data_IF_362731209123
#
_entry.id   IF_362731209123
#
_cell.length_a   1.000
_cell.length_b   1.000
_cell.length_c   1.000
_cell.angle_alpha   90.00
_cell.angle_beta   90.00
_cell.angle_gamma   90.00
#
_symmetry.space_group_name_H-M   'P 1'
#
loop_
_entity.id
_entity.type
_entity.pdbx_description
1 polymer ?
#
# COMPACT_ATOMS: atom_id res chain seq x y z
N UNK A 1 2.24 -20.57 4.32
CA UNK A 1 0.98 -20.71 4.90
C UNK A 1 0.26 -19.80 4.41
N UNK A 2 -1.13 -20.36 4.60
CA UNK A 2 -2.62 -19.70 4.28
C UNK A 2 -3.52 -19.60 5.11
N UNK A 3 -4.13 -18.08 4.90
CA UNK A 3 -4.63 -17.74 6.08
C UNK A 3 -4.48 -17.84 7.57
N UNK A 4 -3.83 -17.94 8.01
CA UNK A 4 -3.12 -17.93 9.38
C UNK A 4 -3.09 -16.65 10.04
N UNK A 5 -3.53 -16.47 10.85
CA UNK A 5 -3.48 -14.61 11.71
C UNK A 5 -1.91 -14.67 12.14
N UNK A 6 -1.49 -13.89 12.02
CA UNK A 6 -0.03 -13.63 11.78
C UNK A 6 0.60 -13.35 13.62
N UNK A 7 -0.69 -13.00 14.53
CA UNK A 7 -0.21 -13.27 16.27
C UNK A 7 -0.32 -14.84 16.77
N UNK A 8 -0.66 -15.74 15.99
CA UNK A 8 -0.38 -16.82 16.63
C UNK A 8 0.91 -17.27 16.22
N UNK A 9 1.79 -17.02 14.86
CA UNK A 9 3.09 -17.47 15.06
C UNK A 9 3.87 -16.13 14.65
N UNK A 10 3.96 -14.97 15.34
CA UNK A 10 4.70 -14.16 14.81
C UNK A 10 5.93 -14.14 16.38
N UNK A 11 5.90 -14.82 17.31
CA UNK A 11 6.48 -15.65 18.64
C UNK A 11 7.68 -16.52 17.80
N UNK A 12 7.41 -17.33 16.56
CA UNK A 12 8.30 -18.62 16.03
C UNK A 12 9.62 -17.72 15.58
N UNK A 13 10.59 -18.07 15.82
CA UNK A 13 11.77 -17.92 15.60
C UNK A 13 12.53 -18.27 14.51
N UNK A 14 11.97 -17.12 13.67
CA UNK A 14 12.21 -17.86 12.01
C UNK A 14 12.69 -16.60 11.59
N UNK A 15 13.73 -16.08 10.48
CA UNK A 15 13.86 -15.08 9.96
C UNK A 15 12.63 -14.27 8.86
N UNK A 16 11.86 -15.37 8.45
CA UNK A 16 11.17 -15.04 7.36
C UNK A 16 9.63 -15.78 7.79
N UNK A 17 8.57 -15.08 7.67
CA UNK A 17 7.25 -15.74 7.95
C UNK A 17 6.23 -15.19 6.55
N UNK A 18 5.76 -16.51 5.73
CA UNK A 18 5.46 -16.30 4.66
C UNK A 18 3.59 -16.78 4.76
N UNK A 19 3.03 -15.75 4.88
CA UNK A 19 1.04 -15.52 5.22
C UNK A 19 0.84 -15.77 3.59
N UNK A 20 0.18 -16.17 3.10
CA UNK A 20 -0.74 -15.93 2.04
C UNK A 20 -2.53 -15.68 2.60
N UNK A 21 -2.70 -14.77 2.14
CA UNK A 21 -4.60 -14.29 2.73
C UNK A 21 -5.52 -14.10 1.46
N UNK A 22 -6.40 -14.57 1.22
CA UNK A 22 -7.26 -14.07 0.65
C UNK A 22 -8.42 -13.31 1.03
N UNK A 23 -8.64 -11.80 0.81
CA UNK A 23 -9.53 -10.94 1.32
C UNK A 23 -10.87 -10.72 0.68
N UNK A 24 -11.90 -10.45 1.13
CA UNK A 24 -12.53 -10.71 0.32
C UNK A 24 -13.02 -8.94 -0.72
N UNK A 25 -13.09 -8.74 -1.63
CA UNK A 25 -13.18 -7.29 -2.25
C UNK A 25 -13.47 -5.80 -1.39
N UNK A 26 -12.84 -4.90 -1.27
CA UNK A 26 -13.08 -3.85 -0.26
C UNK A 26 -12.69 -4.33 1.08
N UNK A 27 -12.32 -4.57 1.42
CA UNK A 27 -11.37 -5.20 2.76
C UNK A 27 -10.84 -4.39 3.60
N UNK A 28 -10.87 -3.44 4.23
CA UNK A 28 -10.15 -2.34 4.77
C UNK A 28 -9.16 -3.18 6.56
N UNK A 29 -7.82 -3.12 6.38
CA UNK A 29 -7.54 -3.64 7.49
C UNK A 29 -7.49 -1.89 8.82
N UNK A 30 -7.71 -1.43 9.14
CA UNK A 30 -7.90 -0.13 10.06
C UNK A 30 -6.45 -0.51 10.41
N UNK A 31 -5.71 1.01 10.94
CA UNK A 31 -4.64 1.49 11.65
C UNK A 31 -4.24 0.25 12.35
N UNK A 32 -3.12 -0.24 12.12
CA UNK A 32 -2.79 -1.64 12.97
C UNK A 32 -1.14 -1.37 12.75
N UNK A 33 -0.19 -1.92 13.83
CA UNK A 33 1.19 -2.08 13.12
C UNK A 33 1.64 -3.53 13.65
N UNK A 34 3.07 -4.37 13.34
CA UNK A 34 3.71 -5.70 13.75
C UNK A 34 5.00 -5.46 13.82
N UNK A 35 5.29 -6.34 15.15
CA UNK A 35 6.45 -5.96 15.44
C UNK A 35 7.68 -6.10 14.27
N UNK A 36 7.38 -7.38 12.96
CA UNK A 36 7.86 -7.55 12.09
C UNK A 36 7.87 -6.25 10.95
N UNK A 37 9.07 -6.46 10.04
CA UNK A 37 8.67 -5.36 9.07
C UNK A 37 7.73 -6.49 8.11
N UNK A 38 7.06 -6.08 6.96
CA UNK A 38 6.35 -6.49 6.02
C UNK A 38 6.92 -6.26 4.87
N UNK A 39 6.78 -7.34 3.80
CA UNK A 39 6.52 -7.05 2.76
C UNK A 39 5.55 -7.60 1.99
N UNK A 40 4.62 -6.93 1.60
CA UNK A 40 2.73 -7.05 1.21
C UNK A 40 2.97 -7.02 -0.52
N UNK A 41 2.79 -8.19 -0.94
CA UNK A 41 2.15 -8.39 -2.08
C UNK A 41 1.15 -8.28 -2.64
N UNK A 42 0.26 -7.90 -3.68
CA UNK A 42 -1.08 -8.14 -3.87
C UNK A 42 -0.60 -8.36 -5.31
N UNK A 43 -1.60 -9.74 -5.34
CA UNK A 43 -1.14 -10.76 -6.77
C UNK A 43 -2.17 -10.03 -7.49
N UNK A 44 -3.20 -9.70 -7.07
CA UNK A 44 -4.07 -9.39 -8.20
C UNK A 44 -4.82 -7.81 -7.56
N UNK A 45 -5.46 -7.17 -8.82
CA UNK A 45 -6.40 -5.95 -7.95
C UNK A 45 -5.09 -4.93 -7.73
N UNK A 46 -5.67 -3.85 -6.67
CA UNK A 46 -5.04 -3.09 -6.53
C UNK A 46 -5.32 -2.66 -4.66
N UNK A 47 -3.36 -2.17 -4.21
CA UNK A 47 -3.94 -2.57 -2.60
C UNK A 47 -3.92 -1.04 -2.09
N UNK A 48 -4.33 0.09 -1.51
CA UNK A 48 -4.15 1.36 -0.96
C UNK A 48 -3.28 1.23 0.42
N UNK A 49 -1.82 1.89 0.75
CA UNK A 49 -1.83 1.68 1.66
C UNK A 49 -1.81 3.42 2.29
N UNK A 50 -2.24 3.58 3.70
CA UNK A 50 -2.09 4.73 4.25
C UNK A 50 -1.13 4.38 5.62
N UNK A 51 -0.15 5.53 6.22
CA UNK A 51 0.52 5.62 6.90
C UNK A 51 0.31 6.91 7.90
N UNK A 52 0.87 7.71 8.64
CA UNK A 52 1.22 9.25 9.26
C UNK A 52 2.43 10.09 8.34
N UNK A 53 2.76 8.96 7.11
CA UNK A 53 3.88 9.68 6.45
C UNK A 53 3.49 9.83 5.06
N UNK A 54 2.03 9.47 4.70
CA UNK A 54 1.55 9.61 3.09
C UNK A 54 0.76 8.55 3.28
N UNK A 55 0.53 8.79 1.70
CA UNK A 55 -0.26 7.43 0.93
C UNK A 55 0.09 6.63 -0.28
N UNK A 56 0.23 5.72 -0.48
CA UNK A 56 0.74 4.92 -1.49
C UNK A 56 0.27 3.98 -1.76
N UNK A 57 0.00 3.78 -3.29
CA UNK A 57 -0.92 2.95 -4.04
C UNK A 57 -0.11 1.20 -4.44
N UNK A 58 -0.67 0.25 -4.31
CA UNK A 58 0.30 -0.90 -4.68
C UNK A 58 -0.17 -1.33 -6.17
N UNK A 59 0.56 -1.67 -7.14
CA UNK A 59 -0.65 -2.31 -8.52
C UNK A 59 0.18 -3.37 -8.29
N UNK A 60 -1.42 -4.89 -9.16
CA UNK A 60 -1.09 -5.79 -8.87
C UNK A 60 1.12 -6.58 -9.14
N UNK A 61 1.58 -5.78 -10.33
CA UNK A 61 2.83 -6.21 -10.25
C UNK A 61 4.26 -5.81 -9.22
N UNK A 62 3.96 -4.93 -8.18
CA UNK A 62 4.08 -4.34 -7.05
C UNK A 62 3.99 -5.06 -5.85
N UNK A 63 4.67 -5.23 -4.84
CA UNK A 63 4.76 -5.08 -3.38
C UNK A 63 4.84 -3.85 -2.42
N UNK A 64 4.51 -3.78 -1.55
CA UNK A 64 4.76 -3.22 -0.36
C UNK A 64 5.73 -2.97 0.54
N UNK A 65 6.92 -2.47 0.57
CA UNK A 65 8.02 -2.57 2.17
C UNK A 65 6.83 -1.72 3.27
N UNK A 66 6.77 -2.36 4.24
CA UNK A 66 6.08 -1.69 5.79
C UNK A 66 7.27 -2.19 6.58
N UNK A 67 8.20 -0.78 7.01
CA UNK A 67 8.69 -0.88 8.41
C UNK A 67 8.80 -1.78 9.56
N UNK A 68 9.00 -2.32 10.30
CA UNK A 68 8.77 -3.05 11.61
C UNK A 68 8.53 -1.85 12.44
N UNK A 69 7.32 -1.58 13.37
CA UNK A 69 6.77 -1.40 14.34
C UNK A 69 5.99 -0.22 13.30
N UNK A 70 5.79 0.38 12.16
CA UNK A 70 4.89 1.28 11.53
C UNK A 70 3.69 1.15 11.46
N UNK A 71 3.03 2.04 12.04
CA UNK A 71 1.39 1.99 11.76
C UNK A 71 0.90 2.38 10.81
N UNK A 72 0.26 1.36 9.77
CA UNK A 72 -0.39 1.39 8.77
C UNK A 72 -1.60 1.29 8.29
N UNK A 73 -2.56 1.30 6.87
CA UNK A 73 -3.97 1.05 7.15
C UNK A 73 -3.91 0.12 5.55
N UNK A 74 -4.57 -0.41 5.37
CA UNK A 74 -4.31 -1.13 3.95
C UNK A 74 -5.82 -1.56 3.47
N UNK A 75 -6.74 -1.07 2.31
CA UNK A 75 -7.10 -1.06 2.38
C UNK A 75 -7.08 -1.97 0.58
N UNK A 76 -7.96 -3.03 1.09
CA UNK A 76 -7.66 -4.61 -0.13
C UNK A 76 -8.88 -4.24 -1.49
N UNK A 77 -8.55 -4.00 -2.68
CA UNK A 77 -9.57 -3.84 -4.02
C UNK A 77 -9.21 -4.98 -4.89
N UNK A 78 -10.06 -6.36 -4.65
CA UNK A 78 -10.28 -7.42 -5.38
C UNK A 78 -8.82 -8.42 -4.95
N UNK A 79 -8.13 -8.77 -3.55
CA UNK A 79 -6.66 -8.84 -3.94
C UNK A 79 -6.18 -9.95 -3.17
N UNK A 80 -5.76 -11.44 -3.56
CA UNK A 80 -5.04 -12.47 -3.08
C UNK A 80 -3.97 -11.92 -2.58
N UNK A 81 -3.59 -11.55 -1.46
CA UNK A 81 -2.15 -11.36 -0.57
C UNK A 81 -0.95 -12.50 -0.82
N UNK A 82 0.40 -12.07 -0.74
CA UNK A 82 1.10 -12.79 -0.55
C UNK A 82 1.74 -11.88 0.82
N UNK A 83 2.06 -12.14 1.88
CA UNK A 83 3.01 -11.21 3.22
C UNK A 83 4.46 -12.16 3.46
N UNK A 84 5.25 -11.23 3.53
CA UNK A 84 6.33 -11.76 4.03
C UNK A 84 6.56 -10.90 5.37
N UNK A 85 6.49 -11.66 6.59
CA UNK A 85 6.49 -10.70 7.94
C UNK A 85 8.36 -11.50 8.19
N UNK A 86 9.00 -10.44 8.24
CA UNK A 86 10.49 -10.36 8.27
C UNK A 86 10.60 -10.02 9.53
N UNK A 87 11.74 -10.39 10.46
CA UNK A 87 12.19 -10.22 11.68
C UNK A 87 13.08 -9.00 11.56
N UNK A 88 12.83 -7.66 12.19
CA UNK A 88 14.09 -7.00 12.34
C UNK A 88 15.42 -6.63 12.04
N UNK A 89 15.77 -7.81 12.90
CA UNK A 89 17.75 -7.95 12.36
C UNK A 89 17.95 -8.53 11.38
N UNK A 90 16.35 -9.16 10.55
CA UNK A 90 17.15 -9.98 9.11
C UNK A 90 16.04 -8.39 7.95
N UNK A 91 15.58 -7.74 8.47
CA UNK A 91 15.20 -6.52 7.51
C UNK A 91 16.08 -6.46 6.15
N UNK A 92 15.71 -6.52 5.11
CA UNK A 92 16.42 -6.39 4.13
C UNK A 92 16.76 -4.69 3.29
N UNK A 93 15.42 -3.90 3.95
CA UNK A 93 15.33 -2.37 3.39
C UNK A 93 15.89 -1.53 5.14
N UNK A 94 16.53 -0.41 5.06
CA UNK A 94 16.90 0.11 6.15
C UNK A 94 16.23 1.46 6.19
N UNK A 95 15.29 1.57 5.53
CA UNK A 95 14.51 2.35 5.22
C UNK A 95 13.09 2.65 6.66
N UNK A 96 12.93 4.00 7.29
CA UNK A 96 11.95 3.92 8.33
C UNK A 96 10.31 4.51 7.56
N UNK A 97 10.39 4.58 6.36
CA UNK A 97 8.93 4.58 5.72
C UNK A 97 8.77 3.66 4.80
N UNK A 98 7.41 3.74 4.26
CA UNK A 98 6.57 2.45 3.25
C UNK A 98 7.46 2.51 1.80
N UNK A 99 7.95 2.16 1.48
CA UNK A 99 8.22 1.74 0.03
C UNK A 99 7.61 1.33 -1.33
N UNK A 100 6.94 1.37 -2.64
CA UNK A 100 6.01 0.67 -3.22
C UNK A 100 7.65 -0.18 -3.79
N UNK A 101 7.58 -1.63 -4.18
CA UNK A 101 9.00 -2.00 -5.13
C UNK A 101 8.18 -2.40 -5.76
N UNK A 102 8.94 -2.86 -7.34
CA UNK A 102 8.25 -3.77 -8.35
C UNK A 102 8.88 -5.36 -8.22
N UNK A 103 7.91 -5.73 -8.28
CA UNK A 103 8.33 -7.42 -8.20
C UNK A 103 8.69 -8.21 -9.60
N UNK A 104 9.96 -8.68 -9.64
CA UNK A 104 10.90 -8.91 -10.34
C UNK A 104 9.74 -10.69 -10.79
N UNK A 105 10.13 -10.97 -12.09
CA UNK A 105 9.60 -12.35 -12.27
C UNK A 105 10.21 -13.54 -11.32
N UNK A 106 11.27 -13.70 -10.68
CA UNK A 106 11.79 -14.18 -9.65
C UNK A 106 11.37 -14.27 -8.66
N UNK A 107 11.30 -12.99 -8.10
CA UNK A 107 10.22 -12.52 -6.68
C UNK A 107 8.92 -13.07 -6.88
N UNK A 108 8.34 -12.61 -7.47
CA UNK A 108 6.62 -13.32 -7.84
C UNK A 108 6.87 -14.68 -7.64
N UNK A 109 8.01 -15.31 -8.74
CA UNK A 109 7.23 -17.36 -8.36
C UNK A 109 8.03 -17.42 -6.67
N UNK A 110 9.20 -17.00 -6.36
CA UNK A 110 9.42 -17.19 -4.48
C UNK A 110 8.50 -17.13 -4.10
N UNK A 111 7.63 -15.67 -4.08
CA UNK A 111 6.67 -15.21 -3.45
C UNK A 111 5.57 -16.41 -3.29
N UNK A 112 5.00 -17.16 -4.97
CA UNK A 112 4.20 -17.94 -4.84
C UNK A 112 4.42 -19.27 -3.80
N UNK A 113 5.72 -19.87 -4.51
CA UNK A 113 6.08 -21.10 -3.33
C UNK A 113 6.12 -20.87 -1.97
N UNK A 114 6.45 -19.21 -1.84
CA UNK A 114 6.52 -19.61 0.32
C UNK A 114 4.61 -19.88 0.54
N UNK A 115 4.12 -19.57 -0.18
CA UNK A 115 2.44 -19.79 0.20
C UNK A 115 2.20 -20.73 1.28
N UNK A 116 2.74 -22.14 0.49
CA UNK A 116 2.97 -23.18 1.52
C UNK A 116 4.02 -23.83 2.46
N UNK A 117 5.24 -22.39 2.54
CA UNK A 117 6.05 -22.92 3.66
C UNK A 117 5.69 -22.84 5.11
N UNK A 118 5.66 -24.17 5.87
CA UNK A 118 5.96 -23.62 7.72
C UNK A 118 6.27 -22.41 8.14
N UNK A 119 5.16 -22.10 9.13
CA UNK A 119 6.08 -21.36 10.19
C UNK A 119 7.14 -22.00 10.93
N UNK A 120 7.63 -23.47 11.13
CA UNK A 120 8.62 -23.83 12.03
C UNK A 120 9.71 -24.75 10.53
N UNK A 121 9.54 -24.22 9.15
CA UNK A 121 10.43 -24.57 8.33
C UNK A 121 11.85 -24.98 8.94
N UNK A 122 12.73 -26.12 7.93
CA UNK A 122 13.86 -26.37 8.31
C UNK A 122 14.91 -25.34 7.68
N UNK A 123 15.63 -24.52 8.41
CA UNK A 123 16.81 -23.38 8.18
C UNK A 123 17.73 -23.70 7.38
N UNK A 124 18.04 -24.93 7.26
CA UNK A 124 19.30 -25.83 6.37
C UNK A 124 18.35 -26.54 5.09
N UNK A 125 17.26 -26.55 4.70
CA UNK A 125 16.50 -27.61 3.91
C UNK A 125 16.18 -26.23 2.87
N UNK A 126 15.38 -26.75 2.04
CA UNK A 126 14.66 -25.89 0.59
C UNK A 126 14.15 -24.70 1.74
N UNK A 127 13.34 -24.78 2.14
CA UNK A 127 12.71 -23.74 2.28
C UNK A 127 13.17 -22.19 3.18
N UNK A 128 14.23 -22.86 3.76
CA UNK A 128 16.13 -21.71 4.35
C UNK A 128 15.85 -21.61 3.30
N UNK A 129 16.47 -21.65 2.36
CA UNK A 129 17.26 -21.39 1.03
C UNK A 129 16.33 -20.46 0.66
N UNK A 130 14.66 -20.71 0.18
CA UNK A 130 13.63 -19.96 -0.36
C UNK A 130 13.56 -18.43 0.12
N UNK A 131 13.75 -18.51 2.04
CA UNK A 131 13.68 -17.25 2.70
C UNK A 131 15.05 -16.67 2.51
N UNK A 132 15.92 -16.88 2.39
CA UNK A 132 17.23 -16.58 1.93
C UNK A 132 17.02 -15.46 0.48
N UNK A 133 16.63 -16.63 0.17
CA UNK A 133 16.74 -15.64 -1.33
C UNK A 133 15.09 -14.69 -1.66
N UNK A 134 14.47 -14.79 -0.97
CA UNK A 134 13.29 -13.99 -0.76
C UNK A 134 13.67 -12.17 -0.64
N UNK A 135 14.72 -12.79 0.47
CA UNK A 135 15.55 -11.36 1.10
C UNK A 135 16.53 -10.33 0.33
N UNK A 136 17.16 -11.26 -0.44
CA UNK A 136 18.04 -10.30 -1.42
C UNK A 136 17.07 -10.01 -2.79
N UNK A 137 16.27 -10.70 -3.16
CA UNK A 137 15.06 -10.22 -4.50
C UNK A 137 14.19 -8.83 -3.65
N UNK A 138 14.29 -8.69 -2.34
CA UNK A 138 13.21 -7.79 -1.72
C UNK A 138 14.49 -6.75 -1.45
N UNK A 139 15.58 -6.91 -1.26
CA UNK A 139 16.51 -5.95 -1.07
C UNK A 139 16.63 -5.31 -2.46
N UNK A 140 16.78 -5.98 -2.91
CA UNK A 140 17.48 -5.01 -5.13
C UNK A 140 16.45 -4.74 -5.87
N UNK A 141 15.21 -5.26 -5.02
CA UNK A 141 13.93 -4.77 -5.64
C UNK A 141 13.68 -3.27 -5.82
N UNK A 142 13.60 -2.53 -7.19
CA UNK A 142 13.61 -1.24 -7.20
C UNK A 142 12.44 -0.52 -6.98
N UNK A 143 12.26 0.65 -5.83
CA UNK A 143 11.22 1.46 -5.59
C UNK A 143 10.72 2.27 -6.69
N UNK A 144 9.21 2.12 -6.66
CA UNK A 144 8.45 2.64 -7.81
C UNK A 144 8.13 4.08 -7.10
N UNK A 145 7.80 5.55 -8.11
CA UNK A 145 7.72 6.59 -7.48
C UNK A 145 5.71 6.39 -7.41
N UNK A 146 5.05 5.80 -6.88
CA UNK A 146 3.98 5.10 -6.44
C UNK A 146 3.48 5.69 -4.52
N UNK A 147 4.22 6.85 -4.20
CA UNK A 147 4.08 7.22 -3.24
C UNK A 147 3.44 8.94 -3.07
N UNK A 148 2.81 9.49 -2.19
CA UNK A 148 2.33 10.74 -2.11
C UNK A 148 2.98 11.48 -0.95
N UNK A 149 4.04 11.97 -0.39
CA UNK A 149 4.25 12.68 0.92
C UNK A 149 3.18 13.37 1.78
N UNK A 150 2.73 13.45 2.83
CA UNK A 150 2.06 13.78 3.79
C UNK A 150 3.40 14.70 4.67
N UNK A 151 3.03 16.04 4.20
CA UNK A 151 4.03 17.27 5.24
C UNK A 151 3.27 17.11 6.69
N UNK A 152 4.70 17.05 7.36
CA UNK A 152 4.51 17.87 8.90
C UNK A 152 3.60 18.90 9.43
N UNK A 153 3.62 19.82 8.26
CA UNK A 153 2.70 21.08 9.14
C UNK A 153 1.25 20.38 8.99
N UNK A 154 0.48 21.21 9.75
CA UNK A 154 -0.68 20.22 10.17
C UNK A 154 -2.21 21.28 8.95
N UNK A 155 -1.67 22.03 8.44
CA UNK A 155 -2.87 22.68 7.51
C UNK A 155 -2.38 22.36 6.15
N UNK A 156 -1.17 22.16 6.15
CA UNK A 156 -0.51 21.48 4.52
C UNK A 156 -1.06 20.35 4.56
N UNK A 157 -1.14 19.51 5.59
CA UNK A 157 -1.14 18.12 5.14
C UNK A 157 -2.52 18.29 5.64
N UNK A 158 -3.51 18.82 6.07
CA UNK A 158 -5.12 18.74 5.35
C UNK A 158 -5.13 19.01 4.36
N UNK A 159 -4.55 20.15 3.46
CA UNK A 159 -5.16 20.30 2.04
C UNK A 159 -4.85 19.41 1.40
N UNK A 160 -3.42 18.15 1.79
CA UNK A 160 -2.65 17.39 1.29
C UNK A 160 -4.08 16.60 0.83
N UNK A 161 -4.37 15.92 2.42
CA UNK A 161 -5.18 14.80 2.44
C UNK A 161 -6.75 14.95 1.68
N UNK A 162 -7.20 16.40 1.91
CA UNK A 162 -8.02 16.59 0.83
C UNK A 162 -7.84 16.35 -0.22
N UNK A 163 -6.87 16.91 -1.04
CA UNK A 163 -6.57 16.64 -2.49
C UNK A 163 -6.42 15.45 -3.01
N UNK A 164 -5.57 14.34 -1.96
CA UNK A 164 -5.66 12.84 -2.30
C UNK A 164 -7.15 12.00 -2.27
N UNK A 165 -7.99 12.48 -1.33
CA UNK A 165 -9.26 12.33 -1.56
C UNK A 165 -10.01 12.70 -2.71
N UNK A 166 -9.84 13.69 -3.47
CA UNK A 166 -10.23 14.58 -4.94
C UNK A 166 -9.41 14.89 -5.58
N UNK A 167 -8.32 13.86 -6.19
CA UNK A 167 -7.28 14.74 -6.82
C UNK A 167 -7.69 15.22 -8.18
N UNK A 168 -7.15 16.38 -8.58
CA UNK A 168 -7.20 17.65 -9.80
C UNK A 168 -6.24 18.04 -10.44
N UNK A 169 -5.82 17.74 -11.62
CA UNK A 169 -4.81 18.41 -11.93
C UNK A 169 -4.30 19.67 -11.99
N UNK A 170 -5.50 20.34 -12.28
CA UNK A 170 -5.35 21.77 -12.44
C UNK A 170 -5.18 22.48 -11.18
N UNK A 171 -5.67 21.94 -9.98
CA UNK A 171 -5.32 22.67 -8.61
C UNK A 171 -4.14 24.00 -8.68
N UNK A 172 -4.06 24.81 -8.62
CA UNK A 172 -3.00 25.82 -8.48
C UNK A 172 -2.13 25.82 -7.44
N UNK A 173 -1.01 25.98 -7.52
CA UNK A 173 -0.43 26.14 -6.33
C UNK A 173 -0.91 27.45 -5.32
N UNK A 174 -0.99 28.72 -6.53
CA UNK A 174 -1.25 30.03 -5.85
C UNK A 174 -2.64 29.87 -4.70
N UNK A 175 -3.51 29.04 -4.89
CA UNK A 175 -4.51 28.81 -4.32
C UNK A 175 -4.08 28.54 -2.74
N UNK A 176 -3.68 27.05 -2.87
CA UNK A 176 -2.78 26.72 -1.57
C UNK A 176 -1.72 27.92 -1.16
N UNK A 177 -1.04 28.43 -1.93
CA UNK A 177 -0.11 29.85 -1.16
C UNK A 177 -1.49 30.91 -0.61
N UNK A 178 -2.31 31.28 -0.98
CA UNK A 178 -3.14 32.25 -0.34
C UNK A 178 -4.03 31.77 0.85
N UNK A 179 -4.38 30.18 0.36
CA UNK A 179 -5.38 29.48 2.15
C UNK A 179 -4.27 29.90 2.94
N UNK A 180 -2.70 29.82 2.79
CA UNK A 180 -1.82 29.87 4.05
C UNK A 180 -1.07 31.23 4.31
N UNK A 181 -1.69 32.38 3.59
CA UNK A 181 -1.18 33.48 4.03
C UNK A 181 0.15 33.66 3.42
N UNK A 182 0.81 32.59 2.90
CA UNK A 182 2.00 32.66 1.93
C UNK A 182 2.24 33.31 0.45
N UNK A 183 3.26 33.82 0.18
CA UNK A 183 3.53 34.19 -1.90
C UNK A 183 3.65 32.88 -2.26
N UNK A 184 3.61 32.87 -3.41
CA UNK A 184 4.06 31.91 -4.30
C UNK A 184 5.30 31.30 -4.23
N UNK A 185 6.22 32.28 -3.99
CA UNK A 185 7.47 31.77 -4.26
C UNK A 185 7.80 31.13 -2.85
N UNK A 186 7.30 31.68 -1.69
CA UNK A 186 7.43 30.98 -0.22
C UNK A 186 7.05 29.64 0.02
N UNK A 187 5.25 29.91 -0.43
CA UNK A 187 4.83 28.63 -0.84
C UNK A 187 5.53 27.22 -1.38
N UNK A 188 6.01 27.66 -2.45
CA UNK A 188 6.96 26.46 -3.46
C UNK A 188 8.43 26.16 -2.39
N UNK A 189 8.72 26.64 -2.27
CA UNK A 189 9.84 26.75 -0.81
C UNK A 189 9.49 25.51 0.64
N UNK A 190 8.45 26.36 1.20
CA UNK A 190 7.77 25.85 2.17
C UNK A 190 7.22 24.05 1.97
N UNK A 191 6.80 23.80 0.64
CA UNK A 191 5.81 22.67 0.26
C UNK A 191 7.52 21.93 -0.02
N UNK A 192 8.24 21.92 -0.74
CA UNK A 192 9.35 21.22 -1.37
C UNK A 192 10.32 21.03 -0.03
N UNK A 193 10.38 21.65 1.03
CA UNK A 193 10.98 21.34 2.67
C UNK A 193 10.10 20.52 2.99
N UNK A 194 8.56 20.64 3.45
CA UNK A 194 8.12 19.80 3.93
C UNK A 194 7.71 18.23 3.51
N UNK A 195 7.96 18.14 1.94
CA UNK A 195 7.60 17.11 1.04
C UNK A 195 8.79 16.44 0.51
N UNK A 196 9.87 16.96 0.40
CA UNK A 196 10.83 16.77 -0.57
C UNK A 196 10.62 16.96 -1.71
N UNK A 197 9.86 17.56 -2.52
CA UNK A 197 9.15 17.56 -4.04
C UNK A 197 8.66 18.92 -4.27
N UNK A 198 8.53 19.51 -5.85
CA UNK A 198 7.65 20.21 -6.31
C UNK A 198 5.92 20.20 -5.90
N UNK A 199 5.61 21.19 -5.62
CA UNK A 199 3.65 21.15 -5.42
C UNK A 199 3.44 20.27 -6.70
N UNK A 200 4.23 20.46 -7.76
CA UNK A 200 3.84 20.19 -9.39
C UNK A 200 3.69 18.69 -9.35
N UNK A 201 4.74 18.37 -8.95
CA UNK A 201 5.45 16.42 -9.19
C UNK A 201 4.56 16.09 -8.24
N UNK A 202 4.14 16.81 -6.77
CA UNK A 202 3.06 15.90 -5.96
C UNK A 202 2.02 15.74 -6.47
N UNK A 203 1.01 16.78 -7.14
CA UNK A 203 -0.04 16.78 -7.71
C UNK A 203 -0.02 15.39 -8.81
N UNK A 204 0.55 15.88 -9.73
CA UNK A 204 0.85 14.60 -10.84
C UNK A 204 1.21 13.10 -10.04
N UNK A 205 1.96 12.62 -8.58
CA UNK A 205 2.09 11.73 -8.61
C UNK A 205 0.81 11.73 -7.55
N UNK A 206 -0.09 12.45 -7.14
CA UNK A 206 -1.19 12.06 -6.50
C UNK A 206 -2.35 11.51 -7.15
N UNK A 207 -2.67 12.64 -8.73
CA UNK A 207 -3.33 12.53 -9.82
C UNK A 207 -3.19 10.62 -10.40
N UNK A 208 -1.26 10.66 -10.58
CA UNK A 208 -0.92 9.08 -11.06
C UNK A 208 -1.85 7.95 -9.82
N UNK A 209 -1.62 8.03 -8.90
CA UNK A 209 -2.14 7.28 -7.73
C UNK A 209 -3.79 6.98 -7.70
N UNK A 210 -4.27 8.21 -7.91
CA UNK A 210 -6.00 8.11 -8.28
C UNK A 210 -6.67 7.52 -9.19
N UNK A 211 -5.92 8.05 -10.57
CA UNK A 211 -5.75 7.28 -11.91
C UNK A 211 -5.75 5.74 -11.84
N UNK A 212 -5.01 5.25 -11.22
CA UNK A 212 -4.45 3.59 -10.73
C UNK A 212 -5.72 3.03 -10.42
N UNK A 213 -6.24 3.53 -9.13
CA UNK A 213 -7.07 3.38 -8.74
C UNK A 213 -8.76 3.20 -9.30
N UNK A 214 -8.71 3.96 -9.90
CA UNK A 214 -10.29 3.83 -11.06
C UNK A 214 -10.27 3.27 -12.13
N UNK A 215 -8.80 2.73 -12.74
CA UNK A 215 -8.72 2.04 -13.88
C UNK A 215 -8.80 0.55 -13.43
N UNK A 216 -7.69 0.32 -12.03
CA UNK A 216 -8.47 -1.13 -11.50
C UNK A 216 -9.29 -1.43 -11.16
N UNK A 217 -10.66 -0.42 -10.92
CA UNK A 217 -12.09 -0.75 -11.22
C UNK A 217 -12.90 -1.10 -12.49
N UNK A 218 -11.90 -1.30 -13.29
CA UNK A 218 -12.90 -1.37 -14.68
C UNK A 218 -13.15 0.45 -15.36
N UNK A 219 -12.88 1.54 -14.73
CA UNK A 219 -13.38 2.42 -15.18
C UNK A 219 -12.53 2.68 -16.47
N UNK A 220 -13.74 3.88 -17.40
CA UNK A 220 -13.12 3.95 -18.62
C UNK A 220 -11.61 4.78 -19.14
N UNK A 221 -11.32 4.59 -19.95
CA UNK A 221 -9.69 5.71 -19.98
C UNK A 221 -9.68 6.88 -19.97
N UNK A 222 -10.96 7.33 -20.65
CA UNK A 222 -11.44 8.46 -20.86
C UNK A 222 -12.43 9.33 -19.87
N UNK A 223 -13.19 8.56 -18.85
CA UNK A 223 -13.43 9.02 -17.85
C UNK A 223 -12.84 9.51 -17.07
N UNK A 224 -11.71 8.56 -16.24
CA UNK A 224 -10.36 9.06 -15.88
C UNK A 224 -9.68 10.27 -15.88
N UNK A 225 -9.50 10.33 -17.36
CA UNK A 225 -8.90 11.58 -17.50
C UNK A 225 -9.66 12.67 -17.80
N UNK A 226 -10.97 12.51 -17.94
CA UNK A 226 -12.06 13.73 -17.43
C UNK A 226 -11.92 14.39 -16.05
N UNK A 227 -11.78 13.16 -15.00
CA UNK A 227 -12.47 13.62 -13.82
C UNK A 227 -11.19 13.83 -13.00
N UNK A 228 -10.04 13.39 -13.52
CA UNK A 228 -8.77 14.19 -13.29
C UNK A 228 -8.50 15.18 -13.75
N UNK A 229 -9.38 16.10 -14.59
CA UNK A 229 -9.11 17.58 -15.39
C UNK A 229 -7.74 17.25 -16.13
N UNK A 230 -8.07 16.63 -16.77
CA UNK A 230 -6.68 16.34 -17.72
C UNK A 230 -7.56 17.32 -19.41
N UNK A 231 -7.21 18.07 -20.24
CA UNK A 231 -7.51 18.59 -21.00
C UNK A 231 -8.06 17.80 -21.97
N UNK A 232 -7.25 16.39 -22.13
CA UNK A 232 -7.78 15.06 -23.16
C UNK A 232 -7.00 14.03 -22.69
N UNK A 233 -7.96 12.59 -23.02
CA UNK A 233 -7.39 11.81 -22.94
C UNK A 233 -5.85 11.29 -23.43
N UNK A 234 -5.22 12.12 -24.18
CA UNK A 234 -4.11 12.01 -24.98
C UNK A 234 -3.07 12.12 -23.92
N UNK A 235 -3.33 13.45 -23.10
CA UNK A 235 -2.52 14.37 -22.39
C UNK A 235 -2.39 13.27 -21.11
N UNK A 236 -3.79 13.08 -21.07
CA UNK A 236 -3.30 12.07 -19.76
C UNK A 236 -2.60 10.34 -20.22
N UNK A 237 -2.91 10.18 -21.00
CA UNK A 237 -1.94 8.84 -21.56
C UNK A 237 -0.77 8.96 -21.55
N UNK A 238 0.08 10.12 -22.24
CA UNK A 238 0.75 10.88 -22.63
C UNK A 238 1.81 10.91 -20.75
N UNK A 239 0.95 11.65 -19.53
CA UNK A 239 1.50 11.37 -18.82
C UNK A 239 1.89 10.12 -17.67
N UNK A 240 -0.07 9.44 -17.89
CA UNK A 240 0.61 8.14 -17.31
C UNK A 240 1.84 6.91 -18.19
N UNK A 241 1.92 6.81 -19.46
CA UNK A 241 3.20 6.17 -19.75
C UNK A 241 4.01 6.98 -19.52
N UNK A 242 4.82 8.25 -19.42
CA UNK A 242 6.17 8.85 -18.89
C UNK A 242 6.60 8.45 -17.66
N UNK A 243 5.12 8.12 -16.54
CA UNK A 243 5.17 7.63 -15.36
C UNK A 243 5.36 6.45 -14.94
N UNK A 244 4.83 5.41 -15.89
CA UNK A 244 4.97 4.11 -15.51
C UNK A 244 5.26 3.20 -16.67
N UNK A 245 5.76 3.58 -17.82
CA UNK A 245 6.61 2.88 -19.08
C UNK A 245 5.61 2.09 -19.81
N UNK A 246 3.95 2.39 -19.55
CA UNK A 246 2.76 1.41 -20.25
C UNK A 246 1.90 2.45 -20.37
N UNK A 247 0.56 2.00 -20.85
CA UNK A 247 -0.08 3.14 -21.62
C UNK A 247 -1.91 2.11 -19.89
N UNK A 248 -2.48 3.55 -19.88
CA UNK A 248 -3.49 3.25 -19.36
C UNK A 248 -4.52 2.05 -19.63
N UNK A 249 -4.55 1.88 -20.76
CA UNK A 249 -5.67 0.62 -21.33
C UNK A 249 -4.74 -0.91 -20.98
N UNK A 250 -3.48 -0.62 -21.24
CA UNK A 250 -2.56 -1.89 -21.01
C UNK A 250 -2.64 -2.20 -19.79
N UNK A 251 -2.67 -1.14 -18.57
CA UNK A 251 -2.83 -1.25 -17.17
C UNK A 251 -3.77 -1.93 -17.05
N UNK A 252 -5.03 -1.37 -17.60
CA UNK A 252 -6.76 -1.74 -17.38
C UNK A 252 -7.04 -3.38 -17.72
N UNK A 253 -6.41 -3.55 -18.64
CA UNK A 253 -6.38 -5.04 -19.66
C UNK A 253 -5.74 -6.15 -19.19
N UNK A 254 -4.88 -5.88 -17.75
CA UNK A 254 -4.32 -6.52 -16.72
C UNK A 254 -5.61 -7.01 -16.33
N UNK A 255 -6.96 -7.53 -16.54
CA UNK A 255 -7.52 -8.36 -15.62
C UNK A 255 -6.67 -9.63 -15.20
N UNK A 256 -6.46 -10.64 -13.97
CA UNK A 256 -5.89 -11.51 -13.72
C UNK A 256 -7.02 -12.95 -14.74
N UNK A 257 -6.25 -13.67 -15.17
CA UNK A 257 -7.12 -15.05 -15.82
C UNK A 257 -8.04 -15.22 -14.82
N UNK A 258 -9.81 -15.44 -15.42
CA UNK A 258 -10.13 -15.51 -13.87
C UNK A 258 -9.77 -17.27 -13.48
N UNK A 259 -9.24 -17.29 -12.09
CA UNK A 259 -9.21 -18.55 -11.63
C UNK A 259 -10.41 -18.88 -11.61
N UNK A 260 -10.44 -20.65 -12.29
CA UNK A 260 -11.27 -21.04 -12.59
C UNK A 260 -11.87 -21.32 -11.20
N UNK A 261 -12.72 -20.96 -11.14
CA UNK A 261 -13.85 -21.61 -9.99
C UNK A 261 -13.84 -22.76 -9.02
N UNK A 262 -13.03 -22.64 -7.72
CA UNK A 262 -12.63 -23.20 -6.91
C UNK A 262 -13.83 -23.84 -6.24
N UNK A 263 -14.00 -25.12 -6.39
CA UNK A 263 -15.42 -25.90 -5.78
C UNK A 263 -15.13 -25.18 -3.87
N UNK A 264 -16.76 -24.56 -3.49
CA UNK A 264 -16.92 -24.18 -2.60
C UNK A 264 -15.64 -25.16 -1.29
N UNK A 265 -15.07 -24.76 -0.46
CA UNK A 265 -14.35 -25.74 1.22
C UNK A 265 -15.58 -25.94 1.34
N UNK A 266 -16.09 -27.22 1.82
CA UNK A 266 -16.75 -27.60 3.10
C UNK A 266 -16.95 -26.57 4.39
N UNK A 267 -17.66 -25.98 4.63
CA UNK A 267 -18.17 -25.41 5.92
C UNK A 267 -17.27 -24.37 6.51
N UNK A 268 -17.45 -23.22 5.75
CA UNK A 268 -17.10 -21.49 6.69
C UNK A 268 -18.03 -21.48 7.80
N UNK A 269 -17.74 -21.33 8.98
CA UNK A 269 -17.65 -20.83 9.98
C UNK A 269 -17.97 -19.05 9.36
N UNK A 270 -19.07 -17.86 9.70
CA UNK A 270 -18.65 -16.83 8.98
C UNK A 270 -17.79 -16.46 10.13
N UNK A 271 -16.27 -16.24 10.38
CA UNK A 271 -15.49 -15.22 11.15
C UNK A 271 -15.55 -13.65 10.92
N UNK A 272 -15.93 -13.14 11.67
CA UNK A 272 -16.42 -11.46 11.61
C UNK A 272 -15.12 -11.02 11.88
N UNK A 273 -15.03 -9.83 11.65
CA UNK A 273 -13.29 -8.93 11.31
C UNK A 273 -12.77 -9.16 12.65
N UNK A 274 -11.56 -9.29 12.76
CA UNK A 274 -11.23 -9.06 14.15
C UNK A 274 -10.45 -7.79 14.33
N UNK A 275 -11.39 -6.70 15.13
CA UNK A 275 -10.81 -5.75 15.93
C UNK A 275 -9.92 -6.38 16.71
N UNK A 276 -8.34 -5.52 16.76
CA UNK A 276 -7.61 -5.39 17.58
C UNK A 276 -8.14 -4.48 18.98
N UNK A 277 -7.79 -5.24 20.24
CA UNK A 277 -8.59 -4.86 21.40
C UNK A 277 -8.35 -3.33 21.46
N UNK A 278 -9.53 -2.76 21.88
CA UNK A 278 -9.19 -1.73 22.62
C UNK A 278 -8.94 -2.25 23.86
N UNK A 279 -7.77 -1.40 24.45
CA UNK A 279 -7.38 -1.86 26.49
C UNK A 279 -8.53 -1.23 27.12
N UNK A 280 -9.32 -1.66 27.85
CA UNK A 280 -10.34 -1.11 29.16
C UNK A 280 -9.72 -0.54 30.17
N UNK A 281 -10.40 0.84 29.69
CA UNK A 281 -10.07 2.19 30.38
C UNK A 281 -10.99 1.69 32.18
N UNK A 282 -10.80 1.20 33.42
CA UNK A 282 -11.53 0.80 34.80
C UNK A 282 -12.02 2.65 34.58
N UNK A 283 -13.20 2.07 35.43
CA UNK A 283 -14.32 3.15 35.86
C UNK A 283 -14.32 3.20 37.66
N UNK A 284 -15.49 3.95 37.54
CA UNK A 284 -15.16 4.48 39.25
C UNK A 284 -14.99 5.98 39.58
N UNK A 285 -15.99 6.87 40.21
CA UNK A 285 -16.77 6.79 41.11
C UNK A 285 -18.33 7.11 40.81
N UNK A 286 -19.36 6.95 41.67
CA UNK A 286 -19.96 7.42 41.72
C UNK A 286 -20.54 7.88 43.61
N UNK A 287 -21.15 9.48 43.05
CA UNK A 287 -21.63 9.43 44.91
C UNK A 287 -22.03 11.11 44.76
N UNK A 288 -23.25 11.66 44.42
CA UNK A 288 -24.28 11.69 45.41
C UNK A 288 -25.90 12.04 44.54
N UNK A 289 -26.78 11.78 45.38
CA UNK A 289 -27.86 11.97 45.21
C UNK A 289 -28.54 13.23 45.38
N UNK A 290 -29.93 13.58 45.39
CA UNK A 290 -30.66 13.58 44.19
C UNK A 290 -30.91 14.67 43.65
#
# INVERSE_FOLDING_TARGET
MRNVALHTVDRVRRPVLAIGTDYAPGTLLDFHSHRRAQFLYGMTGLMEVDTDDGAWVVPPYAGVWIPAGKRHRVRMRGVSTRSLYIEPAAAPRSTSRCEVLLVSPLLHQLLLASADMPARYDAQGRDGALALLLLHEVRSAQTLPLFAPLPAQPALAALCRAFLAQPHIRVAPQEWAAWLNKSPRTFSRFFRQQTGMSFGAWRQQACLMAALSHLSRGAPVTRVALELGYDSPSAFTSMFRKALGQTPSAFAGRTPPSLGSTPPAPGRERQTPWACGRGRTGSWPPRWRP
#
